data_IF_788970010876
#
_entry.id   IF_788970010876
#
_cell.length_a   1.000
_cell.length_b   1.000
_cell.length_c   1.000
_cell.angle_alpha   90.00
_cell.angle_beta   90.00
_cell.angle_gamma   90.00
#
_symmetry.space_group_name_H-M   'P 1'
#
loop_
_entity.id
_entity.type
_entity.pdbx_description
1 polymer ?
#
# COMPACT_ATOMS: atom_id res chain seq x y z
N UNK A 1 -17.96 -31.88 -14.60
CA UNK A 1 -16.04 -32.28 -14.71
C UNK A 1 -15.55 -31.19 -15.47
N UNK A 2 -15.55 -30.68 -17.10
CA UNK A 2 -14.66 -30.24 -17.25
C UNK A 2 -14.41 -29.24 -16.53
N UNK A 3 -15.62 -28.35 -15.88
CA UNK A 3 -15.40 -27.09 -15.20
C UNK A 3 -13.85 -27.34 -14.26
N UNK A 4 -14.45 -28.25 -13.82
CA UNK A 4 -13.16 -28.40 -12.72
C UNK A 4 -11.87 -28.61 -12.78
N UNK A 5 -11.45 -29.42 -14.11
CA UNK A 5 -10.42 -29.52 -14.63
C UNK A 5 -9.99 -30.91 -14.46
N UNK A 6 -11.03 -31.41 -14.69
CA UNK A 6 -10.93 -32.85 -14.32
C UNK A 6 -10.95 -34.11 -15.87
N UNK A 7 -10.14 -33.29 -16.37
CA UNK A 7 -10.04 -33.73 -18.03
C UNK A 7 -10.45 -35.72 -18.55
N UNK A 8 -9.38 -36.32 -17.51
CA UNK A 8 -9.77 -37.46 -17.67
C UNK A 8 -10.70 -37.73 -17.55
N UNK A 9 -11.63 -37.52 -15.91
CA UNK A 9 -13.09 -37.87 -15.72
C UNK A 9 -14.12 -37.92 -16.69
N UNK A 10 -13.64 -36.30 -17.51
CA UNK A 10 -14.92 -35.48 -18.62
C UNK A 10 -15.06 -36.44 -19.63
N UNK A 11 -13.65 -37.31 -19.96
CA UNK A 11 -13.50 -37.54 -21.19
C UNK A 11 -13.90 -39.35 -21.33
N UNK A 12 -13.51 -39.55 -19.79
CA UNK A 12 -14.26 -40.95 -19.74
C UNK A 12 -15.35 -40.92 -19.85
N UNK A 13 -16.36 -40.31 -19.04
CA UNK A 13 -17.53 -39.87 -19.01
C UNK A 13 -17.99 -39.48 -20.64
N UNK A 14 -17.55 -38.58 -21.40
CA UNK A 14 -18.33 -38.15 -22.55
C UNK A 14 -17.80 -39.45 -23.80
N UNK A 15 -16.73 -40.07 -23.74
CA UNK A 15 -16.78 -41.28 -24.49
C UNK A 15 -17.27 -43.01 -23.99
N UNK A 16 -17.74 -42.56 -23.02
CA UNK A 16 -18.61 -43.90 -22.88
C UNK A 16 -19.67 -44.57 -23.70
N UNK A 17 -19.77 -45.92 -23.94
CA UNK A 17 -20.60 -46.49 -24.91
C UNK A 17 -22.08 -46.07 -24.70
N UNK A 18 -22.49 -45.93 -25.72
CA UNK A 18 -24.58 -45.48 -25.66
C UNK A 18 -24.71 -44.34 -25.31
N UNK A 19 -23.78 -43.13 -25.21
CA UNK A 19 -24.40 -41.71 -24.93
C UNK A 19 -24.67 -41.06 -26.65
N UNK A 20 -25.23 -40.19 -26.94
CA UNK A 20 -25.10 -39.03 -27.84
C UNK A 20 -23.83 -38.29 -27.60
N UNK A 21 -22.76 -37.75 -28.13
CA UNK A 21 -21.27 -37.38 -28.28
C UNK A 21 -22.08 -35.96 -28.71
N UNK A 22 -21.98 -34.87 -27.65
CA UNK A 22 -21.79 -33.61 -28.23
C UNK A 22 -20.46 -33.21 -28.77
N UNK A 23 -20.56 -32.74 -29.93
CA UNK A 23 -19.22 -32.69 -30.89
C UNK A 23 -18.84 -30.94 -29.86
N UNK A 24 -18.95 -30.27 -29.74
CA UNK A 24 -18.89 -29.07 -28.46
C UNK A 24 -18.40 -29.39 -27.76
N UNK A 25 -19.01 -29.76 -26.79
CA UNK A 25 -18.46 -30.40 -25.44
C UNK A 25 -17.02 -30.96 -25.50
N UNK A 26 -16.99 -32.16 -26.70
CA UNK A 26 -15.76 -32.87 -27.02
C UNK A 26 -14.72 -32.16 -27.59
N UNK A 27 -14.87 -30.49 -28.72
CA UNK A 27 -14.27 -29.86 -29.20
C UNK A 27 -13.50 -28.89 -27.69
N UNK A 28 -14.26 -28.39 -26.71
CA UNK A 28 -13.78 -27.70 -25.66
C UNK A 28 -13.05 -28.48 -24.52
N UNK A 29 -13.56 -29.59 -24.57
CA UNK A 29 -12.29 -30.72 -23.31
C UNK A 29 -10.96 -30.86 -24.39
N UNK A 30 -11.00 -31.08 -25.48
CA UNK A 30 -9.64 -31.09 -26.71
C UNK A 30 -8.87 -29.78 -26.14
N UNK A 31 -9.75 -28.68 -26.46
CA UNK A 31 -9.15 -27.43 -26.33
C UNK A 31 -8.09 -27.21 -24.73
N UNK A 32 -9.02 -27.49 -23.78
CA UNK A 32 -8.52 -27.13 -22.40
C UNK A 32 -7.65 -28.40 -22.06
N UNK A 33 -7.70 -29.27 -22.83
CA UNK A 33 -6.19 -30.46 -22.24
C UNK A 33 -5.34 -29.69 -23.12
N UNK A 34 -5.36 -29.26 -24.45
CA UNK A 34 -4.39 -28.69 -24.79
C UNK A 34 -3.62 -27.64 -24.37
N UNK A 35 -4.40 -26.58 -23.78
CA UNK A 35 -3.77 -25.28 -23.13
C UNK A 35 -3.34 -26.23 -21.63
N UNK A 36 -3.58 -26.76 -20.85
CA UNK A 36 -2.92 -28.09 -19.78
C UNK A 36 -1.67 -28.48 -20.20
N UNK A 37 -2.04 -28.98 -21.42
CA UNK A 37 -0.64 -29.62 -21.74
C UNK A 37 0.59 -28.17 -22.27
N UNK A 38 -0.06 -27.40 -22.73
CA UNK A 38 0.95 -25.59 -22.93
C UNK A 38 1.26 -25.42 -21.51
N UNK A 39 0.46 -24.84 -20.04
CA UNK A 39 0.59 -24.43 -18.92
C UNK A 39 1.99 -25.80 -18.71
N UNK A 40 2.26 -26.81 -18.47
CA UNK A 40 2.81 -27.51 -18.16
C UNK A 40 3.99 -27.54 -18.93
N UNK A 41 4.50 -27.59 -20.75
CA UNK A 41 5.52 -26.93 -20.67
C UNK A 41 5.77 -25.71 -20.60
N UNK A 42 5.51 -25.02 -20.50
CA UNK A 42 5.63 -23.20 -20.05
C UNK A 42 6.48 -23.27 -18.95
N UNK A 43 5.76 -23.65 -17.68
CA UNK A 43 6.13 -23.85 -16.13
C UNK A 43 7.21 -24.53 -16.17
N UNK A 44 7.72 -25.39 -16.96
CA UNK A 44 9.15 -26.32 -16.95
C UNK A 44 9.83 -25.56 -17.04
N UNK A 45 9.87 -24.71 -18.22
CA UNK A 45 10.91 -23.75 -18.83
C UNK A 45 10.69 -22.59 -18.26
N UNK A 46 10.21 -22.12 -17.10
CA UNK A 46 9.42 -21.35 -16.45
C UNK A 46 9.33 -20.42 -17.18
N UNK A 47 9.14 -20.37 -18.22
CA UNK A 47 8.00 -19.19 -18.95
C UNK A 47 6.88 -18.66 -18.61
N UNK A 48 6.96 -17.86 -17.90
CA UNK A 48 5.64 -17.41 -16.88
C UNK A 48 4.15 -16.91 -17.37
N UNK A 49 5.02 -15.93 -18.75
CA UNK A 49 4.32 -15.35 -19.56
C UNK A 49 3.34 -16.22 -20.13
N UNK A 50 3.89 -17.07 -20.96
CA UNK A 50 2.80 -18.36 -21.59
C UNK A 50 2.10 -19.22 -20.94
N UNK A 51 3.00 -19.40 -19.50
CA UNK A 51 2.29 -20.19 -18.56
C UNK A 51 0.31 -19.10 -18.16
N UNK A 52 0.54 -18.09 -17.87
CA UNK A 52 -0.59 -17.16 -17.08
C UNK A 52 -1.53 -17.27 -18.92
N UNK A 53 -1.01 -17.07 -19.82
CA UNK A 53 -1.69 -16.67 -21.40
C UNK A 53 -2.73 -18.36 -21.35
N UNK A 54 -2.03 -19.63 -20.98
CA UNK A 54 -2.01 -20.39 -21.29
C UNK A 54 -3.43 -21.28 -20.22
N UNK A 55 -2.97 -20.72 -19.15
CA UNK A 55 -3.84 -21.32 -17.83
C UNK A 55 -5.69 -20.22 -18.14
N UNK A 56 -4.99 -18.73 -18.45
CA UNK A 56 -6.45 -17.98 -18.54
C UNK A 56 -7.02 -18.92 -20.12
N UNK A 57 -6.47 -19.17 -21.10
CA UNK A 57 -7.17 -19.50 -22.27
C UNK A 57 -7.54 -20.69 -21.53
N UNK A 58 -7.16 -21.51 -20.81
CA UNK A 58 -7.99 -22.84 -20.19
C UNK A 58 -8.93 -22.55 -19.43
N UNK A 59 -9.12 -21.47 -18.37
CA UNK A 59 -10.36 -21.29 -17.64
C UNK A 59 -11.21 -20.40 -18.55
N UNK A 60 -10.96 -19.82 -19.66
CA UNK A 60 -11.75 -19.40 -20.59
C UNK A 60 -12.46 -20.39 -21.32
N UNK A 61 -12.16 -21.29 -21.90
CA UNK A 61 -12.42 -22.75 -22.80
C UNK A 61 -13.79 -23.66 -21.78
N UNK A 62 -13.73 -23.13 -20.75
CA UNK A 62 -14.33 -23.82 -19.60
C UNK A 62 -13.97 -24.30 -18.34
N UNK A 63 -12.60 -24.60 -18.04
CA UNK A 63 -12.21 -24.66 -17.05
C UNK A 63 -12.43 -23.85 -15.68
N UNK A 64 -13.17 -23.29 -15.66
CA UNK A 64 -13.40 -22.32 -14.69
C UNK A 64 -13.46 -22.33 -13.00
N UNK A 65 -14.11 -23.16 -12.53
CA UNK A 65 -13.21 -23.94 -11.39
C UNK A 65 -12.73 -24.69 -11.18
N UNK A 66 -11.16 -25.11 -11.70
CA UNK A 66 -10.25 -25.76 -11.49
C UNK A 66 -9.17 -25.20 -10.63
N UNK A 67 -9.15 -25.71 -9.16
CA UNK A 67 -7.94 -24.85 -8.44
C UNK A 67 -6.87 -25.13 -9.07
N UNK A 68 -6.46 -26.49 -10.14
CA UNK A 68 -5.17 -26.28 -10.15
C UNK A 68 -4.42 -25.28 -11.00
N UNK A 69 -5.47 -24.89 -12.21
CA UNK A 69 -5.23 -23.69 -13.08
C UNK A 69 -5.37 -22.62 -12.65
N UNK A 70 -6.46 -22.55 -11.77
CA UNK A 70 -6.42 -21.07 -11.23
C UNK A 70 -5.11 -20.57 -10.04
N UNK A 71 -4.71 -22.10 -9.84
CA UNK A 71 -3.04 -22.17 -9.51
C UNK A 71 -2.36 -21.60 -10.13
N UNK A 72 -2.13 -22.06 -11.42
CA UNK A 72 -0.88 -22.12 -12.35
C UNK A 72 -1.18 -20.43 -12.49
N UNK A 73 -2.29 -20.31 -12.93
CA UNK A 73 -2.10 -18.21 -13.00
C UNK A 73 -1.79 -17.55 -11.86
N UNK A 74 -2.20 -17.78 -10.66
CA UNK A 74 -1.71 -17.12 -9.25
C UNK A 74 -0.48 -17.34 -9.42
N UNK A 75 0.73 -18.57 -9.50
CA UNK A 75 1.90 -18.66 -9.74
C UNK A 75 2.88 -17.93 -10.47
N UNK A 76 2.42 -17.93 -11.43
CA UNK A 76 2.68 -16.80 -13.07
C UNK A 76 2.38 -15.52 -12.68
N UNK A 77 1.35 -15.32 -12.35
CA UNK A 77 1.38 -13.97 -11.97
C UNK A 77 2.51 -13.60 -11.13
N UNK A 78 2.66 -14.05 -9.61
CA UNK A 78 3.59 -14.03 -8.82
C UNK A 78 5.05 -13.78 -9.41
N UNK A 79 5.33 -15.06 -9.99
CA UNK A 79 6.85 -14.77 -10.91
C UNK A 79 6.99 -13.84 -12.35
N UNK A 80 5.51 -13.42 -12.35
CA UNK A 80 5.99 -11.94 -12.91
C UNK A 80 6.09 -10.62 -12.47
N UNK A 81 6.00 -10.44 -11.17
CA UNK A 81 6.18 -9.65 -10.39
C UNK A 81 5.00 -8.87 -10.01
N UNK A 82 3.70 -9.87 -10.27
CA UNK A 82 1.98 -8.79 -9.92
C UNK A 82 1.90 -9.14 -8.79
N UNK A 83 2.17 -8.78 -7.84
CA UNK A 83 1.61 -9.82 -6.46
C UNK A 83 -0.13 -9.03 -6.15
N UNK A 84 -0.64 -7.99 -6.37
CA UNK A 84 -1.63 -7.84 -6.59
C UNK A 84 -2.61 -8.44 -7.02
N UNK A 85 -2.53 -8.43 -8.59
CA UNK A 85 -3.00 -9.54 -9.46
C UNK A 85 -3.22 -10.84 -8.87
N UNK A 86 -2.11 -11.05 -8.31
CA UNK A 86 -2.07 -13.00 -7.85
C UNK A 86 -2.55 -12.82 -6.43
N UNK A 87 -2.82 -11.90 -5.41
CA UNK A 87 -3.67 -11.73 -4.60
C UNK A 87 -5.36 -11.75 -4.54
N UNK A 88 -5.57 -10.79 -5.85
CA UNK A 88 -7.04 -11.14 -6.36
C UNK A 88 -7.53 -12.15 -6.96
N UNK A 89 -5.91 -12.69 -7.42
CA UNK A 89 -7.17 -13.84 -8.48
C UNK A 89 -7.39 -14.98 -7.14
N UNK A 90 -6.23 -15.12 -6.24
CA UNK A 90 -6.41 -16.04 -4.73
C UNK A 90 -7.53 -16.01 -3.95
N UNK A 91 -7.90 -15.01 -4.34
CA UNK A 91 -9.43 -14.85 -3.50
C UNK A 91 -10.75 -15.09 -4.01
N UNK A 92 -10.55 -15.59 -5.55
CA UNK A 92 -11.09 -16.45 -6.52
C UNK A 92 -11.24 -18.11 -6.08
N UNK A 93 -10.28 -18.35 -5.94
CA UNK A 93 -9.97 -20.07 -5.78
C UNK A 93 -11.38 -20.57 -4.62
N UNK A 94 -11.90 -21.63 -5.57
CA UNK A 94 -12.62 -21.77 -4.42
C UNK A 94 -11.68 -22.28 -2.91
N UNK A 95 -12.30 -22.46 -1.72
CA UNK A 95 -11.52 -22.95 -0.80
C UNK A 95 -11.85 -24.45 -0.56
N UNK A 96 -11.17 -25.52 -1.32
CA UNK A 96 -11.91 -26.84 -0.82
C UNK A 96 -11.67 -27.25 0.87
N UNK A 97 -12.97 -27.65 0.78
CA UNK A 97 -13.01 -28.38 2.02
C UNK A 97 -12.16 -29.61 2.23
N UNK A 98 -11.61 -30.34 2.81
CA UNK A 98 -10.92 -31.55 2.77
C UNK A 98 -11.65 -32.55 2.85
N UNK A 99 -11.95 -33.25 1.66
CA UNK A 99 -12.58 -34.22 1.38
C UNK A 99 -11.99 -35.12 2.25
N UNK A 100 -12.93 -35.99 3.11
CA UNK A 100 -12.06 -37.31 3.93
C UNK A 100 -13.18 -38.02 3.02
N UNK A 101 -11.79 -38.77 2.21
CA UNK A 101 -12.44 -40.38 1.53
C UNK A 101 -12.52 -39.83 -0.44
N UNK A 102 -11.78 -40.66 -1.14
CA UNK A 102 -11.77 -40.71 -2.16
C UNK A 102 -11.08 -39.46 -3.16
N UNK A 103 -9.88 -39.40 -2.50
CA UNK A 103 -8.98 -38.93 -3.71
C UNK A 103 -8.10 -39.98 -4.90
N UNK A 104 -9.06 -39.40 -5.94
CA UNK A 104 -7.87 -39.91 -7.17
C UNK A 104 -6.53 -38.79 -7.09
N UNK A 105 -5.56 -39.62 -7.39
CA UNK A 105 -4.02 -39.33 -7.13
C UNK A 105 -3.88 -38.44 -8.39
N UNK A 106 -4.28 -37.77 -9.19
CA UNK A 106 -4.32 -36.77 -10.06
C UNK A 106 -2.88 -35.77 -9.21
N UNK A 107 -1.82 -36.47 -10.57
CA UNK A 107 -0.47 -35.20 -10.38
C UNK A 107 -0.69 -34.18 -11.59
N UNK A 108 -0.54 -33.01 -11.00
CA UNK A 108 -0.57 -31.43 -11.57
C UNK A 108 1.07 -31.13 -11.50
N UNK A 109 1.55 -31.16 -12.44
CA UNK A 109 2.84 -30.62 -12.94
C UNK A 109 3.82 -31.24 -12.00
N UNK A 110 3.41 -32.99 -12.03
CA UNK A 110 4.25 -33.87 -11.03
C UNK A 110 4.12 -33.66 -9.63
N UNK A 111 3.56 -32.61 -9.31
CA UNK A 111 2.98 -32.98 -7.84
C UNK A 111 1.47 -33.51 -7.43
N UNK A 112 1.33 -34.25 -6.39
CA UNK A 112 0.10 -34.48 -6.03
C UNK A 112 -0.56 -32.83 -6.61
N UNK A 113 -2.01 -32.93 -6.96
CA UNK A 113 -2.75 -32.03 -7.18
C UNK A 113 -3.24 -31.24 -5.90
N UNK A 114 -3.82 -31.68 -5.17
CA UNK A 114 -4.12 -31.10 -3.25
C UNK A 114 -2.46 -30.31 -2.55
N UNK A 115 -1.40 -31.04 -3.16
CA UNK A 115 0.04 -30.60 -2.62
C UNK A 115 0.51 -29.16 -3.51
N UNK A 116 0.17 -28.91 -4.90
CA UNK A 116 -0.16 -27.88 -5.60
C UNK A 116 -0.14 -26.86 -5.38
N UNK A 117 -1.83 -26.90 -4.84
CA UNK A 117 -2.70 -25.89 -4.69
C UNK A 117 -1.49 -25.68 -3.14
N UNK A 118 -1.60 -26.06 -1.61
CA UNK A 118 -1.05 -25.53 -1.21
C UNK A 118 0.83 -25.11 -1.35
N UNK A 119 1.46 -25.61 -2.08
CA UNK A 119 2.62 -25.14 -2.63
C UNK A 119 2.59 -23.68 -3.34
N UNK A 120 1.69 -23.30 -4.14
CA UNK A 120 1.38 -21.86 -4.38
C UNK A 120 1.12 -21.23 -3.63
N UNK A 121 -0.22 -21.36 -2.48
CA UNK A 121 -0.28 -21.01 -1.50
C UNK A 121 0.75 -20.04 -0.50
N UNK A 122 1.59 -21.44 -0.26
CA UNK A 122 2.95 -21.15 0.41
C UNK A 122 3.71 -19.92 0.25
N UNK A 123 3.73 -19.61 -1.45
CA UNK A 123 4.54 -18.97 -2.06
C UNK A 123 4.49 -17.52 -2.05
N UNK A 124 2.62 -17.55 -2.28
CA UNK A 124 2.12 -16.41 -2.42
C UNK A 124 2.20 -15.40 -1.17
N UNK A 125 1.89 -16.52 -0.10
CA UNK A 125 1.78 -16.17 1.70
C UNK A 125 3.27 -15.13 1.73
N UNK A 126 4.18 -16.27 1.78
CA UNK A 126 5.48 -15.48 1.41
C UNK A 126 6.01 -14.35 1.24
N UNK A 127 5.62 -14.37 -0.05
CA UNK A 127 5.34 -12.25 -1.15
C UNK A 127 4.55 -11.49 0.06
N UNK A 128 3.36 -11.80 0.33
CA UNK A 128 2.92 -10.98 0.68
C UNK A 128 2.80 -10.91 2.45
N UNK A 129 4.16 -11.21 2.85
CA UNK A 129 4.29 -11.05 4.16
C UNK A 129 3.86 -11.84 5.16
N UNK A 130 3.21 -12.71 5.35
CA UNK A 130 2.10 -13.20 6.15
C UNK A 130 3.44 -15.09 5.69
N UNK A 131 4.16 -15.00 7.00
CA UNK A 131 5.13 -15.88 6.86
C UNK A 131 4.63 -16.93 7.61
N UNK A 132 3.99 -16.96 8.49
CA UNK A 132 3.26 -18.15 9.44
C UNK A 132 2.25 -19.18 8.75
N UNK A 133 1.55 -17.96 7.92
CA UNK A 133 0.34 -19.18 6.91
C UNK A 133 1.05 -19.63 6.02
N UNK A 134 2.43 -18.92 5.41
CA UNK A 134 3.36 -19.52 4.44
C UNK A 134 3.74 -20.70 5.03
N UNK A 135 4.11 -20.60 5.75
CA UNK A 135 4.87 -22.07 6.96
C UNK A 135 3.84 -23.38 6.86
N UNK A 136 2.83 -22.87 7.23
CA UNK A 136 1.18 -23.84 7.65
C UNK A 136 0.89 -24.21 6.05
N UNK A 137 0.62 -23.32 5.25
CA UNK A 137 0.63 -24.03 3.72
C UNK A 137 1.72 -25.02 3.36
N UNK A 138 3.24 -24.68 3.37
CA UNK A 138 3.92 -25.21 2.97
C UNK A 138 4.11 -26.94 3.44
N UNK A 139 3.89 -26.40 5.07
CA UNK A 139 3.70 -27.80 5.55
C UNK A 139 2.82 -28.71 5.60
N UNK A 140 1.61 -28.44 5.09
CA UNK A 140 0.28 -29.53 4.16
C UNK A 140 0.59 -29.94 3.28
N UNK A 141 1.75 -29.29 2.38
CA UNK A 141 1.81 -29.77 0.77
C UNK A 141 2.76 -30.80 1.05
N UNK A 142 3.74 -30.43 2.36
CA UNK A 142 4.74 -31.50 2.18
C UNK A 142 4.45 -32.88 3.19
N UNK A 143 3.08 -32.81 3.83
CA UNK A 143 2.55 -33.86 4.12
C UNK A 143 1.74 -34.75 2.46
N UNK A 144 1.10 -34.22 2.41
CA UNK A 144 0.34 -34.36 1.18
C UNK A 144 1.17 -35.11 -0.20
N UNK A 145 2.40 -34.75 -0.21
CA UNK A 145 3.38 -35.13 -1.08
C UNK A 145 4.53 -35.16 -0.83
N UNK A 146 4.91 -36.03 0.54
CA UNK A 146 6.33 -35.38 1.23
C UNK A 146 7.82 -36.60 0.09
N UNK A 147 7.28 -37.14 -0.71
CA UNK A 147 8.05 -37.55 -1.89
C UNK A 147 8.77 -36.58 -2.83
N UNK A 148 8.03 -35.29 -2.89
CA UNK A 148 8.08 -34.13 -4.09
C UNK A 148 9.30 -33.25 -3.41
N UNK A 149 10.47 -33.24 -4.84
CA UNK A 149 11.54 -32.85 -4.24
C UNK A 149 11.55 -31.16 -3.90
N UNK A 150 10.63 -30.66 -5.19
CA UNK A 150 10.33 -29.00 -4.86
C UNK A 150 9.20 -28.54 -3.69
N UNK A 151 8.41 -29.12 -3.33
CA UNK A 151 7.49 -29.05 -1.97
C UNK A 151 8.80 -29.34 -0.81
N UNK A 152 9.66 -30.23 -0.82
CA UNK A 152 10.49 -30.20 0.32
C UNK A 152 11.32 -29.28 0.64
N UNK A 153 12.42 -28.44 -0.88
CA UNK A 153 13.06 -27.54 -1.04
C UNK A 153 11.57 -26.29 -0.58
N UNK A 154 10.85 -25.83 -0.91
CA UNK A 154 9.63 -24.87 -0.94
C UNK A 154 9.73 -24.90 0.81
N UNK A 155 9.28 -26.06 1.45
CA UNK A 155 8.91 -26.22 3.02
C UNK A 155 10.51 -25.54 3.73
N UNK A 156 11.66 -26.15 3.51
CA UNK A 156 12.91 -25.67 3.96
C UNK A 156 13.33 -24.16 3.97
N UNK A 157 12.79 -23.75 2.35
CA UNK A 157 13.35 -22.25 2.19
C UNK A 157 12.28 -21.57 3.18
N UNK A 158 10.55 -21.94 3.23
CA UNK A 158 9.82 -21.03 4.04
C UNK A 158 10.20 -21.13 5.43
N UNK A 159 10.32 -22.54 6.11
CA UNK A 159 10.77 -22.25 7.72
C UNK A 159 12.23 -21.42 7.75
N UNK A 160 13.15 -21.69 6.98
CA UNK A 160 14.37 -20.74 6.91
C UNK A 160 14.20 -19.47 7.15
N UNK A 161 13.29 -18.51 6.10
CA UNK A 161 12.97 -17.64 5.75
C UNK A 161 12.21 -16.76 6.41
N UNK A 162 11.25 -17.60 7.32
CA UNK A 162 10.38 -17.30 8.47
C UNK A 162 11.32 -17.12 9.53
N UNK A 163 11.79 -18.17 9.56
CA UNK A 163 13.02 -18.60 11.14
C UNK A 163 13.99 -16.97 11.29
N UNK A 164 14.36 -16.77 9.96
CA UNK A 164 15.44 -15.46 9.79
C UNK A 164 14.22 -13.91 10.02
N UNK A 165 13.45 -13.91 9.39
CA UNK A 165 12.45 -13.08 9.82
C UNK A 165 12.25 -12.94 11.14
N UNK A 166 12.14 -13.59 11.97
CA UNK A 166 11.33 -13.62 13.43
C UNK A 166 12.65 -13.63 14.23
N UNK A 167 14.18 -14.42 14.08
CA UNK A 167 15.55 -13.78 14.73
C UNK A 167 15.39 -12.35 14.46
N UNK A 168 15.77 -12.07 13.15
CA UNK A 168 16.12 -10.22 12.99
C UNK A 168 15.01 -9.50 14.17
N UNK A 169 13.37 -10.14 13.59
CA UNK A 169 12.65 -8.84 14.77
C UNK A 169 13.33 -8.79 16.09
N UNK A 170 13.67 -10.10 17.01
CA UNK A 170 13.89 -10.19 18.38
C UNK A 170 15.28 -9.28 18.31
N UNK A 171 16.23 -9.24 17.77
CA UNK A 171 17.15 -8.71 17.36
C UNK A 171 17.07 -7.35 17.04
N UNK A 172 15.98 -6.58 16.43
CA UNK A 172 15.87 -5.57 16.26
C UNK A 172 15.34 -4.79 17.51
N UNK A 173 14.29 -5.42 18.15
CA UNK A 173 13.40 -5.29 19.88
C UNK A 173 14.82 -5.38 20.88
N UNK A 174 15.83 -6.14 21.01
CA UNK A 174 16.80 -5.86 21.53
C UNK A 174 18.09 -4.85 21.07
N UNK A 175 17.65 -3.94 20.28
CA UNK A 175 18.25 -2.86 19.77
C UNK A 175 19.77 -3.28 19.07
N UNK A 176 19.82 -4.76 18.78
CA UNK A 176 20.84 -5.20 18.08
C UNK A 176 20.72 -5.30 16.43
N UNK A 177 20.78 -3.89 15.86
CA UNK A 177 20.59 -3.74 14.71
C UNK A 177 21.47 -4.36 13.72
N UNK A 178 22.83 -4.11 13.98
CA UNK A 178 23.92 -4.98 12.84
C UNK A 178 23.34 -6.44 12.82
N UNK A 179 23.25 -7.24 13.83
CA UNK A 179 22.94 -8.80 14.00
C UNK A 179 21.49 -8.78 13.13
N UNK A 180 20.89 -7.77 13.84
CA UNK A 180 19.15 -7.95 12.87
C UNK A 180 19.33 -7.87 11.44
N UNK A 181 20.39 -6.77 10.84
CA UNK A 181 20.62 -6.68 9.37
C UNK A 181 21.18 -8.11 8.93
N UNK A 182 22.25 -8.71 9.59
CA UNK A 182 22.73 -10.23 9.33
C UNK A 182 21.80 -11.13 9.29
N UNK A 183 20.58 -11.30 9.97
CA UNK A 183 19.58 -12.00 10.13
C UNK A 183 18.69 -11.80 9.01
N UNK A 184 17.97 -10.62 8.71
CA UNK A 184 17.22 -10.38 7.60
C UNK A 184 18.27 -10.57 6.06
N UNK A 185 19.03 -10.98 6.11
CA UNK A 185 19.90 -10.42 5.09
C UNK A 185 20.21 -12.25 4.88
N UNK A 186 20.00 -13.34 5.72
CA UNK A 186 20.13 -14.60 5.37
C UNK A 186 18.75 -15.26 5.05
N UNK A 187 17.58 -14.63 5.53
CA UNK A 187 16.57 -15.11 4.88
C UNK A 187 16.38 -14.50 3.14
N UNK A 188 16.55 -13.36 2.97
CA UNK A 188 16.67 -12.55 1.52
C UNK A 188 18.06 -13.69 0.92
N UNK A 189 18.99 -13.97 1.06
CA UNK A 189 19.54 -15.06 0.40
C UNK A 189 18.44 -16.08 0.01
N UNK A 190 17.69 -16.87 0.50
CA UNK A 190 16.66 -17.62 0.00
C UNK A 190 15.66 -17.32 -0.69
N UNK A 191 15.30 -16.02 -0.12
CA UNK A 191 13.89 -15.29 -1.00
C UNK A 191 14.46 -13.84 -1.53
N UNK A 192 15.14 -13.78 -2.50
CA UNK A 192 15.81 -12.63 -2.93
C UNK A 192 14.49 -11.12 -3.52
N UNK A 193 13.44 -12.02 -3.10
CA UNK A 193 12.00 -11.02 -3.73
C UNK A 193 11.00 -10.50 -2.84
N UNK A 194 11.63 -10.81 -1.89
CA UNK A 194 11.17 -10.57 -0.41
C UNK A 194 11.47 -9.20 -0.19
N UNK A 195 10.13 -8.17 -0.43
CA UNK A 195 9.92 -6.84 -0.15
C UNK A 195 9.82 -6.46 1.56
N UNK A 196 9.25 -7.46 2.54
CA UNK A 196 9.18 -7.21 3.71
C UNK A 196 10.80 -7.35 4.33
N UNK A 197 11.50 -8.81 4.18
CA UNK A 197 12.96 -8.60 4.51
C UNK A 197 13.45 -7.37 3.95
N UNK A 198 13.28 -6.67 3.42
CA UNK A 198 14.43 -5.53 2.32
C UNK A 198 14.29 -4.30 3.44
N UNK A 199 12.52 -3.82 4.02
CA UNK A 199 12.10 -2.92 4.19
C UNK A 199 12.23 -3.15 5.80
N UNK A 200 12.25 -4.54 6.52
CA UNK A 200 13.29 -4.49 7.97
C UNK A 200 14.80 -4.49 8.25
N UNK A 201 15.36 -4.83 7.21
CA UNK A 201 17.09 -4.40 7.22
C UNK A 201 16.54 -3.20 6.72
N UNK A 202 16.52 -2.44 5.73
CA UNK A 202 16.52 -1.08 5.94
C UNK A 202 15.77 -0.48 7.36
N UNK A 203 15.21 -1.12 8.25
CA UNK A 203 14.85 -0.37 9.55
C UNK A 203 16.55 -0.27 10.30
N UNK A 204 16.96 -1.38 10.44
CA UNK A 204 18.25 -1.51 10.96
C UNK A 204 19.04 -0.33 10.17
N UNK A 205 19.41 -0.24 9.01
CA UNK A 205 20.40 0.49 8.71
C UNK A 205 20.04 1.66 8.96
N UNK A 206 18.80 2.32 9.15
CA UNK A 206 18.46 3.54 9.26
C UNK A 206 19.10 3.75 11.06
N UNK A 207 18.53 2.71 11.36
CA UNK A 207 18.88 2.92 12.98
C UNK A 207 20.01 3.04 13.53
N UNK A 208 21.04 2.19 12.33
CA UNK A 208 22.67 2.65 12.43
C UNK A 208 23.10 3.60 11.95
N UNK A 209 22.55 4.42 11.22
CA UNK A 209 23.05 5.46 10.61
C UNK A 209 23.01 5.47 9.11
N UNK A 210 23.67 4.54 8.71
CA UNK A 210 23.76 4.30 7.28
C UNK A 210 22.36 3.96 6.11
N UNK A 211 22.15 5.67 6.29
CA UNK A 211 21.22 5.82 5.06
C UNK A 211 21.13 5.73 3.94
N UNK A 212 22.49 5.40 3.13
CA UNK A 212 22.83 5.02 1.44
C UNK A 212 22.02 3.94 1.41
N UNK A 213 22.34 2.73 2.52
CA UNK A 213 22.13 1.29 2.76
C UNK A 213 20.42 0.86 2.54
N UNK A 214 19.97 2.05 3.45
CA UNK A 214 18.41 1.87 3.92
C UNK A 214 18.14 2.66 2.64
N UNK A 215 18.43 3.80 2.13
CA UNK A 215 17.46 3.76 0.50
C UNK A 215 17.63 2.69 -0.37
N UNK A 216 19.14 1.86 -0.33
CA UNK A 216 19.11 0.89 -1.20
C UNK A 216 18.27 -0.65 -0.72
N UNK A 217 18.47 -0.41 0.10
CA UNK A 217 17.10 -1.55 0.59
C UNK A 217 15.51 -1.07 0.28
N UNK A 218 15.35 -0.01 0.25
CA UNK A 218 13.81 0.42 0.03
C UNK A 218 13.56 0.46 -1.55
N UNK A 219 14.68 1.17 -2.10
CA UNK A 219 14.33 0.90 -3.57
C UNK A 219 14.07 -0.53 -3.80
N UNK A 220 14.83 -1.66 -3.55
CA UNK A 220 15.03 -3.23 -3.42
C UNK A 220 13.22 -3.54 -3.56
N UNK A 221 13.20 -3.02 -2.24
CA UNK A 221 11.23 -3.51 -1.75
C UNK A 221 10.18 -2.45 -2.66
N UNK A 222 10.28 -1.80 -3.06
CA UNK A 222 9.28 -0.50 -3.50
C UNK A 222 9.88 -1.49 -5.27
N UNK A 223 10.97 -1.64 -5.45
CA UNK A 223 10.54 -2.72 -7.49
C UNK A 223 9.94 -3.59 -7.14
N UNK A 224 9.65 -4.50 -5.85
CA UNK A 224 9.19 -5.77 -6.31
C UNK A 224 7.54 -5.37 -5.37
N UNK A 225 7.39 -3.90 -4.53
CA UNK A 225 5.91 -3.62 -4.50
C UNK A 225 6.32 -2.09 -4.24
N UNK A 226 5.88 -1.86 -5.44
CA UNK A 226 5.87 -0.03 -5.61
C UNK A 226 4.99 0.77 -5.08
N UNK A 227 3.78 0.05 -3.65
CA UNK A 227 2.57 0.78 -3.18
C UNK A 227 3.03 0.54 -1.43
N UNK A 228 4.38 -0.17 -1.32
CA UNK A 228 4.86 -0.49 -0.22
C UNK A 228 4.71 0.55 1.07
N UNK A 229 3.84 0.96 1.38
CA UNK A 229 4.14 2.23 2.42
C UNK A 229 4.84 2.14 3.54
N UNK A 230 5.56 1.20 3.91
CA UNK A 230 6.35 0.97 4.78
C UNK A 230 8.04 1.23 4.54
N UNK A 231 8.25 1.62 3.42
CA UNK A 231 9.33 0.95 2.49
C UNK A 231 9.47 2.26 1.58
N UNK A 232 8.01 2.79 1.61
CA UNK A 232 8.36 4.72 1.34
C UNK A 232 8.31 5.36 2.57
N UNK A 233 7.36 5.38 3.91
CA UNK A 233 7.85 6.29 4.84
C UNK A 233 9.33 6.25 5.08
N UNK A 234 10.14 4.93 5.01
CA UNK A 234 11.59 4.87 5.51
C UNK A 234 12.43 5.37 4.54
N UNK A 235 12.01 5.01 2.74
CA UNK A 235 13.10 5.84 1.99
C UNK A 235 12.86 7.11 2.25
N UNK A 236 11.56 7.89 2.12
CA UNK A 236 11.80 8.97 2.68
C UNK A 236 12.17 10.36 3.54
N UNK A 237 12.26 9.02 4.92
CA UNK A 237 13.26 10.08 6.03
C UNK A 237 14.52 9.12 5.87
N UNK A 238 15.27 8.38 5.32
CA UNK A 238 16.13 8.20 5.47
C UNK A 238 17.08 9.52 4.09
N UNK A 239 16.21 9.69 2.68
CA UNK A 239 16.62 10.44 1.69
C UNK A 239 16.51 11.82 2.68
N UNK A 240 15.83 12.47 3.71
CA UNK A 240 15.27 13.29 4.47
C UNK A 240 16.83 13.53 5.54
N UNK A 241 17.30 12.77 5.66
CA UNK A 241 18.70 12.29 6.53
C UNK A 241 19.72 12.76 5.91
N UNK A 242 19.78 12.17 4.53
CA UNK A 242 20.71 12.63 3.09
C UNK A 242 20.75 13.82 2.74
N UNK A 243 19.58 14.82 3.29
CA UNK A 243 19.68 15.76 2.40
C UNK A 243 19.02 15.50 0.97
N UNK A 244 18.80 14.68 0.56
CA UNK A 244 17.97 14.69 -0.57
C UNK A 244 16.43 14.53 -0.69
N UNK A 245 16.21 16.25 -0.34
CA UNK A 245 15.05 16.49 -0.05
C UNK A 245 13.96 16.15 -1.31
N UNK A 246 14.53 16.46 -2.72
CA UNK A 246 13.74 16.67 -3.91
C UNK A 246 13.26 14.65 -3.95
N UNK A 247 14.05 14.08 -3.04
CA UNK A 247 13.18 12.56 -3.84
C UNK A 247 12.30 12.31 -1.95
N UNK A 248 13.24 12.80 -0.64
CA UNK A 248 11.96 12.73 0.44
C UNK A 248 10.65 13.37 0.05
N UNK A 249 10.70 14.28 -0.66
CA UNK A 249 9.46 15.05 -1.22
C UNK A 249 8.52 14.26 -2.08
N UNK A 250 9.05 13.82 -3.12
CA UNK A 250 7.98 13.07 -4.24
C UNK A 250 7.74 11.80 -3.26
N UNK A 251 8.25 10.87 -2.56
CA UNK A 251 7.91 9.93 -1.82
C UNK A 251 6.73 9.92 -0.49
N UNK A 252 6.90 11.30 0.10
CA UNK A 252 5.88 11.93 1.06
C UNK A 252 4.74 12.18 0.11
N UNK A 253 4.95 12.86 -0.99
CA UNK A 253 3.62 13.30 -1.67
C UNK A 253 2.79 12.11 -2.19
N UNK A 254 3.35 10.65 -2.68
CA UNK A 254 2.61 9.50 -2.27
C UNK A 254 2.02 8.73 -1.62
N UNK A 255 2.63 8.86 -0.43
CA UNK A 255 2.72 8.28 0.89
C UNK A 255 1.21 9.69 1.26
N UNK A 256 1.00 10.53 0.97
CA UNK A 256 0.13 11.94 1.25
C UNK A 256 -1.33 11.44 0.98
N UNK A 257 -1.46 11.17 -0.56
CA UNK A 257 -2.45 10.66 -1.41
C UNK A 257 -2.48 9.02 -0.87
N UNK A 258 -2.04 8.25 -0.56
CA UNK A 258 -2.18 6.84 -0.15
C UNK A 258 -3.13 7.16 1.44
N UNK A 259 -2.59 8.24 2.17
CA UNK A 259 -2.75 8.15 3.88
C UNK A 259 -2.77 9.78 3.90
N UNK A 260 -3.80 10.00 3.56
CA UNK A 260 -4.49 11.65 3.46
C UNK A 260 -5.07 12.16 4.72
N UNK A 261 -5.60 11.47 5.93
CA UNK A 261 -5.73 11.36 7.41
C UNK A 261 -4.10 11.44 8.12
N UNK A 262 -2.97 11.16 8.08
CA UNK A 262 -1.68 10.48 8.57
C UNK A 262 -1.35 12.28 8.91
N UNK A 263 -1.19 12.58 9.93
CA UNK A 263 -0.94 13.81 10.02
C UNK A 263 0.74 13.70 10.59
N UNK A 264 1.34 12.64 10.83
CA UNK A 264 3.22 12.19 10.74
C UNK A 264 3.76 12.80 9.29
N UNK A 265 2.82 11.99 8.40
CA UNK A 265 3.07 12.63 7.04
C UNK A 265 2.64 13.46 6.38
N UNK A 266 1.86 14.28 6.86
CA UNK A 266 1.68 15.71 7.01
C UNK A 266 2.58 16.77 6.98
N UNK A 267 3.40 16.44 8.38
CA UNK A 267 4.52 16.78 9.09
C UNK A 267 5.73 16.58 8.50
N UNK A 268 6.12 15.72 8.06
CA UNK A 268 7.40 15.08 7.42
C UNK A 268 7.99 15.68 5.54
N UNK A 269 6.43 15.57 5.38
CA UNK A 269 6.18 16.19 3.73
C UNK A 269 6.09 17.63 3.84
N UNK A 270 5.70 18.12 4.74
CA UNK A 270 5.94 20.08 4.98
C UNK A 270 7.32 20.42 5.73
N UNK A 271 7.93 19.82 6.50
CA UNK A 271 9.58 19.74 6.79
C UNK A 271 10.47 19.66 5.27
N UNK A 272 9.97 18.72 4.62
CA UNK A 272 10.50 18.12 3.71
C UNK A 272 10.94 19.11 2.55
N UNK A 273 9.62 19.76 2.52
CA UNK A 273 9.74 21.01 1.36
C UNK A 273 10.14 22.33 1.72
N UNK A 274 9.91 22.62 3.07
CA UNK A 274 10.73 23.35 3.60
C UNK A 274 12.17 23.70 3.98
N UNK A 275 12.82 22.20 3.77
CA UNK A 275 14.19 22.03 3.51
C UNK A 275 14.73 21.96 2.45
N UNK A 276 13.75 21.65 1.56
CA UNK A 276 14.02 22.04 -0.20
C UNK A 276 13.95 23.04 -0.72
N UNK A 277 13.00 23.85 -0.26
CA UNK A 277 13.23 25.81 -0.46
C UNK A 277 14.14 26.18 -0.05
N UNK A 278 14.48 25.76 1.13
CA UNK A 278 16.06 25.87 2.02
C UNK A 278 17.13 26.03 1.15
N UNK A 279 17.08 24.50 0.55
CA UNK A 279 18.36 24.23 -0.45
C UNK A 279 18.67 24.54 -1.61
N UNK A 280 17.41 25.58 -1.88
CA UNK A 280 18.01 26.07 -3.12
C UNK A 280 17.94 27.54 -2.98
N UNK A 281 18.22 28.11 -1.80
CA UNK A 281 18.25 29.63 -1.51
C UNK A 281 16.91 30.53 -1.46
N UNK A 282 16.12 29.48 -1.45
CA UNK A 282 14.67 30.73 -1.53
C UNK A 282 14.42 31.21 0.16
N UNK A 283 13.86 32.35 0.26
CA UNK A 283 13.21 32.62 1.94
C UNK A 283 12.34 31.85 1.97
N UNK A 284 12.54 31.23 3.38
CA UNK A 284 11.49 31.05 3.94
C UNK A 284 11.38 31.38 5.41
N UNK A 285 10.02 32.17 5.46
CA UNK A 285 9.74 32.94 7.00
C UNK A 285 8.65 32.52 7.09
N UNK A 286 8.77 31.86 8.74
CA UNK A 286 7.51 31.71 9.61
C UNK A 286 6.57 30.54 9.19
N UNK A 287 7.31 29.49 8.26
CA UNK A 287 6.59 28.19 8.41
C UNK A 287 6.78 27.23 9.40
N UNK A 288 5.64 27.12 10.26
CA UNK A 288 5.22 26.58 11.23
C UNK A 288 4.33 25.37 10.93
N UNK A 289 4.94 23.69 11.03
CA UNK A 289 3.71 22.78 10.54
C UNK A 289 2.50 22.86 11.45
N UNK A 290 1.51 22.85 10.97
CA UNK A 290 0.14 22.78 12.19
C UNK A 290 -0.38 23.80 13.09
N UNK A 291 0.26 25.16 12.67
CA UNK A 291 -0.11 25.67 13.56
C UNK A 291 -1.25 25.96 14.63
N UNK A 292 -1.31 26.38 15.63
CA UNK A 292 -2.18 26.73 16.33
C UNK A 292 -3.53 27.77 16.00
N UNK A 293 -4.79 27.90 16.26
CA UNK A 293 -5.29 28.86 15.57
C UNK A 293 -5.32 30.03 16.41
N UNK A 294 -4.51 31.11 15.82
CA UNK A 294 -3.76 32.59 16.63
C UNK A 294 -5.26 33.19 17.19
N UNK A 295 -5.54 33.14 18.10
CA UNK A 295 -6.10 34.60 18.84
C UNK A 295 -6.17 36.23 18.78
N UNK A 296 -6.28 36.45 18.05
CA UNK A 296 -6.04 38.14 17.95
C UNK A 296 -6.76 38.95 18.76
N UNK A 297 -6.09 40.04 19.47
CA UNK A 297 -6.72 40.68 20.83
C UNK A 297 -6.49 42.00 20.43
N UNK A 298 -6.07 42.06 18.75
CA UNK A 298 -5.11 43.69 19.00
C UNK A 298 -5.13 44.15 17.59
N UNK A 299 -5.62 45.23 17.16
CA UNK A 299 -5.51 45.49 15.51
C UNK A 299 -4.03 45.11 14.80
N UNK A 300 -2.66 45.72 16.03
CA UNK A 300 -1.98 45.50 15.43
C UNK A 300 -0.81 44.54 15.45
N UNK A 301 -1.24 43.76 15.91
CA UNK A 301 -0.98 41.96 16.07
C UNK A 301 -2.09 41.56 14.67
N UNK A 302 -3.59 42.14 14.46
CA UNK A 302 -3.86 41.57 13.59
C UNK A 302 -2.77 41.85 12.11
N UNK A 303 -3.19 43.14 11.99
CA UNK A 303 -2.00 43.59 10.94
C UNK A 303 -0.41 42.55 10.58
N UNK A 304 0.47 42.96 11.53
CA UNK A 304 1.50 42.02 11.39
C UNK A 304 1.16 40.88 11.12
N UNK A 305 -0.03 39.71 11.70
CA UNK A 305 -0.60 38.25 11.23
C UNK A 305 -0.37 38.22 9.71
N UNK A 306 -1.97 39.16 8.82
CA UNK A 306 -1.87 39.29 7.73
C UNK A 306 -0.40 39.43 7.08
N UNK A 307 0.25 40.20 7.46
CA UNK A 307 1.46 40.52 6.06
C UNK A 307 2.46 39.84 6.40
N UNK A 308 2.44 38.75 6.99
CA UNK A 308 3.13 37.29 6.92
C UNK A 308 3.20 37.21 5.24
N UNK A 309 4.25 36.85 4.53
CA UNK A 309 4.61 36.57 3.50
C UNK A 309 3.51 34.71 3.58
N UNK A 310 2.76 34.53 2.69
CA UNK A 310 1.63 33.38 2.75
C UNK A 310 0.42 33.70 3.03
N UNK A 311 -0.48 32.26 3.05
CA UNK A 311 -1.91 32.97 3.18
C UNK A 311 -2.34 32.87 4.40
N UNK A 312 -3.24 33.86 4.99
CA UNK A 312 -3.66 33.85 6.28
C UNK A 312 -5.19 33.59 5.70
N UNK A 313 -6.06 32.57 6.32
CA UNK A 313 -7.35 32.16 6.84
C UNK A 313 -8.02 33.26 8.37
N UNK A 314 -8.99 33.81 8.17
CA UNK A 314 -9.22 34.64 9.34
C UNK A 314 -10.61 34.63 9.56
N UNK A 315 -11.20 33.91 10.91
CA UNK A 315 -12.06 33.84 11.61
C UNK A 315 -12.85 35.05 12.53
N UNK A 316 -13.78 35.27 11.59
CA UNK A 316 -14.42 36.88 12.66
C UNK A 316 -15.57 36.31 13.39
N UNK A 317 -15.38 35.73 14.50
CA UNK A 317 -16.51 35.45 15.46
C UNK A 317 -17.21 36.19 16.45
N UNK A 318 -18.13 35.36 17.07
CA UNK A 318 -18.80 35.98 18.39
C UNK A 318 -19.19 34.98 19.28
N UNK A 319 -18.41 35.11 20.53
CA UNK A 319 -18.81 33.97 21.44
C UNK A 319 -20.53 33.43 22.30
N UNK A 320 -21.54 34.49 21.60
CA UNK A 320 -22.90 34.12 21.94
C UNK A 320 -23.56 33.85 20.32
N UNK A 321 -22.59 33.52 19.24
CA UNK A 321 -23.35 33.12 18.04
C UNK A 321 -23.06 31.61 17.96
N UNK A 322 -24.16 31.24 17.24
CA UNK A 322 -24.55 29.56 17.73
C UNK A 322 -23.93 29.08 16.71
N UNK A 323 -23.65 29.83 14.81
CA UNK A 323 -23.11 29.08 14.12
C UNK A 323 -21.39 29.42 14.33
N UNK A 324 -21.12 30.22 15.09
CA UNK A 324 -19.73 30.44 15.02
C UNK A 324 -19.11 28.99 16.25
N UNK A 325 -20.16 28.71 16.93
CA UNK A 325 -19.92 27.71 18.07
C UNK A 325 -19.44 26.40 16.88
N UNK A 326 -20.64 26.06 16.15
CA UNK A 326 -20.82 24.96 15.15
C UNK A 326 -19.22 24.96 13.81
N UNK A 327 -19.26 26.06 13.82
CA UNK A 327 -18.39 25.88 12.60
C UNK A 327 -16.49 26.03 13.50
N UNK A 328 -16.27 26.51 14.34
CA UNK A 328 -15.15 27.26 15.14
C UNK A 328 -14.59 25.62 15.10
N UNK A 329 -14.85 24.26 15.40
CA UNK A 329 -13.76 23.05 15.30
C UNK A 329 -13.79 22.76 14.05
N UNK A 330 -14.12 23.13 12.71
CA UNK A 330 -14.07 23.02 11.47
C UNK A 330 -12.31 23.48 11.36
N UNK A 331 -12.95 25.08 11.73
CA UNK A 331 -11.38 26.07 11.75
C UNK A 331 -9.83 25.71 12.38
N UNK A 332 -10.22 24.65 13.54
CA UNK A 332 -9.07 24.01 14.06
C UNK A 332 -8.61 22.54 13.26
N UNK A 333 -9.47 21.89 12.87
CA UNK A 333 -9.64 21.03 12.21
C UNK A 333 -8.77 21.37 10.60
N UNK A 334 -8.95 22.20 10.02
CA UNK A 334 -8.98 22.66 8.78
C UNK A 334 -7.06 23.01 9.22
N UNK A 335 -6.81 24.04 9.95
CA UNK A 335 -5.73 24.34 10.95
C UNK A 335 -4.67 22.97 10.57
N UNK A 336 -4.81 21.51 11.04
CA UNK A 336 -4.16 20.91 11.01
C UNK A 336 -4.00 20.10 9.61
N UNK A 337 -5.30 20.27 8.76
CA UNK A 337 -5.13 19.48 7.71
C UNK A 337 -4.09 20.67 6.36
N UNK A 338 -4.35 21.78 6.95
CA UNK A 338 -3.59 22.89 6.11
C UNK A 338 -2.35 23.74 6.63
N UNK A 339 -1.39 22.65 6.93
CA UNK A 339 -0.16 23.73 7.66
C UNK A 339 0.44 24.55 7.13
N UNK A 340 0.49 24.96 6.06
CA UNK A 340 1.20 26.11 5.28
C UNK A 340 0.41 27.38 5.02
N UNK A 341 -0.71 27.32 5.98
CA UNK A 341 -1.92 28.25 5.73
C UNK A 341 -1.94 29.09 7.24
N UNK A 342 -1.75 29.61 7.72
CA UNK A 342 -2.22 30.51 9.38
C UNK A 342 -3.16 30.79 9.08
N UNK A 343 -4.05 30.27 10.15
CA UNK A 343 -5.52 30.51 11.11
C UNK A 343 -5.50 31.36 11.80
N UNK A 344 -6.60 32.26 11.57
CA UNK A 344 -6.86 33.23 12.63
C UNK A 344 -7.65 33.36 13.43
N UNK A 345 -8.25 33.35 14.49
CA UNK A 345 -9.75 33.61 15.35
C UNK A 345 -9.53 35.24 15.95
N UNK A 346 -11.03 36.03 15.55
CA UNK A 346 -11.07 37.11 15.89
C UNK A 346 -12.55 37.65 16.38
N UNK A 347 -12.50 37.08 18.20
CA UNK A 347 -13.66 37.43 18.40
C UNK A 347 -14.08 39.29 18.00
N UNK A 348 -15.10 39.44 17.71
CA UNK A 348 -15.51 41.24 17.41
C UNK A 348 -15.92 41.64 18.96
N UNK A 349 -16.22 41.12 19.70
CA UNK A 349 -16.74 40.98 20.71
C UNK A 349 -15.63 42.15 21.77
N UNK A 350 -14.05 41.30 21.69
CA UNK A 350 -13.18 41.77 22.31
C UNK A 350 -12.52 42.39 21.30
N UNK A 351 -12.54 42.65 20.55
CA UNK A 351 -11.51 43.32 19.46
C UNK A 351 -12.24 44.29 18.27
N UNK A 352 -13.52 44.84 18.90
CA UNK A 352 -13.99 46.07 17.72
C UNK A 352 -13.02 46.78 16.93
N UNK A 353 -12.12 47.20 17.22
CA UNK A 353 -11.08 48.02 16.43
C UNK A 353 -10.72 47.11 14.84
N UNK A 354 -10.77 45.79 15.43
CA UNK A 354 -9.99 44.88 14.16
C UNK A 354 -11.26 44.63 13.08
N UNK A 355 -13.02 44.61 13.96
CA UNK A 355 -13.80 44.55 13.04
C UNK A 355 -14.03 45.86 12.43
N UNK A 356 -14.39 46.86 12.86
CA UNK A 356 -14.41 48.21 12.97
C UNK A 356 -13.12 48.11 11.21
N UNK A 357 -12.04 47.94 11.20
CA UNK A 357 -10.77 48.42 9.77
C UNK A 357 -11.72 47.62 9.43
N UNK A 358 -12.04 45.86 9.19
CA UNK A 358 -12.29 45.06 8.54
C UNK A 358 -13.82 45.22 7.86
N UNK A 359 -14.90 46.01 8.51
CA UNK A 359 -16.18 46.32 7.93
C UNK A 359 -17.23 44.98 8.55
N UNK A 360 -16.67 44.07 9.66
CA UNK A 360 -16.95 43.03 9.43
C UNK A 360 -18.38 43.16 10.90
N UNK A 361 -19.55 43.05 9.98
CA UNK A 361 -20.63 43.43 10.72
C UNK A 361 -21.76 42.27 10.84
N UNK A 362 -21.71 40.61 10.50
CA UNK A 362 -21.97 39.51 10.34
C UNK A 362 -20.97 38.84 10.33
N UNK A 363 -21.50 37.56 11.27
CA UNK A 363 -20.31 36.16 11.96
C UNK A 363 -21.28 35.34 11.63
N UNK A 364 -20.85 34.21 11.56
CA UNK A 364 -19.42 33.92 10.98
C UNK A 364 -18.94 34.68 9.72
N UNK A 365 -17.50 35.23 9.81
CA UNK A 365 -17.33 35.67 8.17
C UNK A 365 -15.79 35.32 8.37
N UNK A 366 -15.16 34.52 6.91
CA UNK A 366 -14.25 33.98 6.75
C UNK A 366 -13.40 35.19 6.00
N UNK A 367 -12.44 35.75 5.97
CA UNK A 367 -11.27 36.30 5.41
C UNK A 367 -9.96 35.89 4.97
N UNK A 368 -9.78 35.32 3.58
CA UNK A 368 -8.72 35.17 3.33
C UNK A 368 -7.54 35.92 2.44
N UNK A 369 -6.38 36.27 3.29
CA UNK A 369 -5.47 37.19 2.71
C UNK A 369 -4.16 36.55 2.20
N UNK A 370 -3.68 37.21 1.53
CA UNK A 370 -2.10 36.50 0.62
C UNK A 370 -1.32 37.68 0.67
N UNK A 371 -0.17 37.31 1.66
CA UNK A 371 1.03 38.84 1.73
C UNK A 371 0.44 40.43 1.91
N UNK A 372 -0.18 40.28 3.16
CA UNK A 372 -1.30 41.09 3.30
C UNK A 372 -2.23 41.70 2.39
N UNK A 373 -2.33 41.31 1.49
CA UNK A 373 -3.70 41.69 0.41
C UNK A 373 -4.92 41.08 0.45
N UNK A 374 -5.97 41.56 0.82
CA UNK A 374 -7.47 40.73 1.04
C UNK A 374 -7.73 39.66 -0.22
N UNK A 375 -7.76 38.79 -0.66
CA UNK A 375 -8.22 37.95 -1.99
C UNK A 375 -9.56 37.28 -2.15
N UNK A 376 -10.17 36.93 -0.90
CA UNK A 376 -11.57 37.01 -0.63
C UNK A 376 -11.91 36.94 0.64
N UNK A 377 -13.64 36.77 0.77
CA UNK A 377 -14.44 37.21 1.95
C UNK A 377 -15.95 36.25 1.71
N UNK A 378 -16.17 35.75 2.49
CA UNK A 378 -16.78 34.84 2.38
C UNK A 378 -17.88 34.63 4.29
N UNK A 379 -19.30 35.53 3.96
CA UNK A 379 -20.34 35.91 5.05
C UNK A 379 -20.77 33.89 5.28
N UNK A 380 -20.81 33.64 6.52
CA UNK A 380 -22.22 32.86 7.17
C UNK A 380 -21.60 31.70 5.68
N UNK A 381 -20.48 31.11 5.76
CA UNK A 381 -20.27 29.97 4.85
C UNK A 381 -20.56 28.69 5.35
N UNK A 382 -20.97 27.80 4.56
CA UNK A 382 -21.43 25.93 4.70
C UNK A 382 -19.59 25.41 4.89
N UNK A 383 -20.06 24.69 5.41
CA UNK A 383 -18.72 23.85 5.68
C UNK A 383 -18.22 23.26 4.85
N UNK A 384 -18.86 22.63 3.82
CA UNK A 384 -17.73 22.35 2.12
C UNK A 384 -17.21 23.68 1.99
N UNK A 385 -18.29 25.10 1.34
CA UNK A 385 -17.47 26.02 0.60
C UNK A 385 -16.39 26.66 1.10
N UNK A 386 -16.10 26.74 2.97
CA UNK A 386 -14.89 26.75 3.77
C UNK A 386 -14.02 25.81 3.09
N UNK A 387 -14.06 24.97 3.08
CA UNK A 387 -13.30 23.52 3.16
C UNK A 387 -12.17 24.00 1.66
N UNK A 388 -13.53 23.76 0.42
CA UNK A 388 -12.82 24.23 -0.81
C UNK A 388 -12.18 25.32 -1.25
N UNK A 389 -12.52 26.45 -0.61
CA UNK A 389 -12.07 27.77 -0.70
C UNK A 389 -10.77 27.67 0.07
N UNK A 390 -10.23 26.98 1.12
CA UNK A 390 -8.86 26.96 1.75
C UNK A 390 -8.41 26.31 1.17
N UNK A 391 -8.80 25.02 0.22
CA UNK A 391 -8.37 23.96 -0.53
C UNK A 391 -7.75 24.99 -1.67
N UNK A 392 -8.13 25.67 -2.46
CA UNK A 392 -7.84 26.40 -3.41
C UNK A 392 -6.82 27.48 -3.62
N UNK A 393 -6.87 28.27 -1.94
CA UNK A 393 -5.60 28.55 -1.95
C UNK A 393 -4.56 28.14 -1.42
N UNK A 394 -4.48 26.70 -1.05
CA UNK A 394 -3.34 26.28 -0.62
C UNK A 394 -1.97 25.65 -0.98
N UNK A 395 -2.52 25.75 -2.94
CA UNK A 395 -1.81 25.25 -3.94
C UNK A 395 -1.09 26.35 -4.64
#
# INVERSE_FOLDING_TARGET
MLRVGQVENARKHLCFPGQPQDPTELQKLQAVEKHISKCTDARRIRDWKSALRESDAAIATGADFSPELLMCRVEALLKLHQLDDAESSLSVVPKLEPCTNSCTRTKFFGMLSEAYLFFVQAQIEMALGRFENAVTAAERAGQIDPRNVEVAVLLNNVRFVARARARGNDLFKSERFTEACSAYGDGLRLDPSNSVLYCNRAACWFKLGRWEHSVEDCDQALSIQPNYIKALLRRAASNSKLERWAEAVRDYEVLRRELPNENEVAESLFHAQVALKKSRGEEVYNMKFGGEVEEVSGLEQFRAAISLPGISVVHFKMASNMQCKQISPLVDALCGRYPSINFLKVDIDESPAVANAENVRIVPTFKIYKNGSRVKEIVCPSREMLEHSVRHYSF
#
